data_IF_568645677127
#
_entry.id   IF_568645677127
#
_cell.length_a   1.000
_cell.length_b   1.000
_cell.length_c   1.000
_cell.angle_alpha   90.00
_cell.angle_beta   90.00
_cell.angle_gamma   90.00
#
_symmetry.space_group_name_H-M   'P 1'
#
loop_
_entity.id
_entity.type
_entity.pdbx_description
1 polymer ?
#
# COMPACT_ATOMS: atom_id res chain seq x y z
N UNK A 1 6.95 9.29 16.80
CA UNK A 1 6.56 8.59 15.39
C UNK A 1 5.66 7.53 16.30
N UNK A 2 4.58 7.31 14.98
CA UNK A 2 3.31 6.46 16.01
C UNK A 2 3.32 5.31 14.93
N UNK A 3 3.85 3.79 15.40
CA UNK A 3 3.82 2.64 14.70
C UNK A 3 2.91 2.44 13.47
N UNK A 4 1.39 2.81 14.02
CA UNK A 4 0.24 2.08 13.57
C UNK A 4 0.08 3.26 11.85
N UNK A 5 0.81 4.53 12.28
CA UNK A 5 0.75 4.98 10.61
C UNK A 5 1.72 4.76 9.99
N UNK A 6 2.70 4.48 10.65
CA UNK A 6 3.76 3.50 9.99
C UNK A 6 3.39 1.99 9.20
N UNK A 7 2.84 1.33 9.84
CA UNK A 7 1.86 -0.11 9.41
C UNK A 7 0.89 0.34 8.58
N UNK A 8 -0.17 1.75 8.59
CA UNK A 8 -0.89 1.88 7.14
C UNK A 8 -0.19 2.05 6.30
N UNK A 9 1.40 3.07 6.55
CA UNK A 9 1.83 3.83 5.24
C UNK A 9 2.63 2.50 4.43
N UNK A 10 2.88 1.43 4.86
CA UNK A 10 3.63 0.12 4.39
C UNK A 10 2.71 -0.63 3.88
N UNK A 11 1.68 -0.79 5.08
CA UNK A 11 0.91 -1.78 4.18
C UNK A 11 -0.13 -1.09 3.07
N UNK A 12 -0.59 0.00 2.56
CA UNK A 12 -0.80 0.97 1.76
C UNK A 12 -0.03 0.71 0.32
N UNK A 13 1.65 0.34 0.52
CA UNK A 13 2.32 0.56 -0.88
C UNK A 13 1.87 -1.32 -1.27
N UNK A 14 1.60 -1.95 -0.67
CA UNK A 14 1.45 -3.26 -0.96
C UNK A 14 0.16 -2.68 -2.18
N UNK A 15 -0.63 -1.88 -2.32
CA UNK A 15 -1.61 -2.34 -2.84
C UNK A 15 -3.12 -2.56 -2.45
N UNK A 16 -4.29 -2.29 -3.22
CA UNK A 16 -5.51 -2.85 -2.95
C UNK A 16 -6.14 -4.05 -2.90
N UNK A 17 -5.22 -4.82 -3.74
CA UNK A 17 -5.86 -6.35 -4.17
C UNK A 17 -5.12 -7.36 -2.97
N UNK A 18 -3.60 -6.74 -3.06
CA UNK A 18 -3.05 -7.95 -1.85
C UNK A 18 -3.42 -7.38 -0.10
N UNK A 19 -3.65 -6.27 0.36
CA UNK A 19 -4.23 -5.80 1.36
C UNK A 19 -5.39 -6.59 1.21
N UNK A 20 -6.74 -6.33 0.21
CA UNK A 20 -8.43 -7.45 0.39
C UNK A 20 -8.10 -8.75 0.57
N UNK A 21 -7.13 -9.44 -0.07
CA UNK A 21 -6.65 -11.10 0.21
C UNK A 21 -5.94 -11.21 1.28
N UNK A 22 -5.52 -10.37 1.51
CA UNK A 22 -4.66 -10.77 3.16
C UNK A 22 -5.50 -10.39 4.53
N UNK A 23 -6.43 -9.62 3.83
CA UNK A 23 -7.52 -9.11 5.34
C UNK A 23 -8.40 -10.17 5.18
N UNK A 24 -8.94 -10.82 3.98
CA UNK A 24 -10.25 -11.60 4.06
C UNK A 24 -8.99 -13.06 3.97
N UNK A 25 -8.24 -12.85 4.55
CA UNK A 25 -7.15 -14.38 4.62
C UNK A 25 -7.00 -14.53 6.56
N UNK A 26 -7.23 -13.49 6.78
CA UNK A 26 -7.28 -13.02 8.11
C UNK A 26 -5.87 -12.94 8.34
N UNK A 27 -4.60 -12.76 7.69
CA UNK A 27 -3.35 -12.48 7.67
C UNK A 27 -2.77 -11.05 8.44
N UNK A 28 -4.34 -10.31 7.61
CA UNK A 28 -4.38 -8.68 8.79
C UNK A 28 -5.08 -8.34 9.20
N UNK A 29 -5.32 -6.96 10.32
CA UNK A 29 -6.45 -7.06 11.09
C UNK A 29 -7.65 -6.33 10.61
N UNK A 30 -7.05 -5.46 9.69
CA UNK A 30 -7.67 -4.80 9.17
C UNK A 30 -7.08 -3.98 7.97
N UNK A 31 -7.76 -3.07 6.89
CA UNK A 31 -7.48 -2.07 5.84
C UNK A 31 -5.97 -1.03 6.50
N UNK A 32 -5.77 -0.18 6.00
CA UNK A 32 -4.74 0.77 6.37
C UNK A 32 -5.61 2.08 7.45
N UNK A 33 -6.54 1.84 6.58
CA UNK A 33 -7.44 2.95 7.51
C UNK A 33 -7.38 2.41 9.17
N UNK A 34 -7.77 0.88 8.98
CA UNK A 34 -8.03 0.60 10.38
C UNK A 34 -7.13 0.89 11.26
N UNK A 35 -5.77 0.10 10.75
CA UNK A 35 -4.59 0.13 11.16
C UNK A 35 -4.02 1.45 11.85
N UNK A 36 -4.21 2.58 11.38
CA UNK A 36 -3.70 3.59 11.28
C UNK A 36 -4.75 4.56 12.14
N UNK A 37 -5.50 3.80 12.72
CA UNK A 37 -7.17 4.67 13.45
C UNK A 37 -7.27 3.20 15.10
N UNK A 38 -6.31 2.22 14.64
CA UNK A 38 -6.67 0.69 16.00
C UNK A 38 -6.37 1.57 17.21
N UNK A 39 -7.16 1.55 18.21
CA UNK A 39 -6.62 1.73 19.95
C UNK A 39 -5.57 0.52 20.33
N UNK A 40 -4.78 1.40 20.67
CA UNK A 40 -3.15 0.68 21.13
C UNK A 40 -3.04 -0.42 20.57
N UNK A 41 -2.33 -0.92 19.62
CA UNK A 41 -1.97 -2.24 19.07
C UNK A 41 -0.71 -2.74 19.94
N UNK A 42 -0.72 -4.00 20.52
CA UNK A 42 0.19 -4.68 21.69
C UNK A 42 1.33 -5.00 20.43
N UNK A 43 2.37 -5.03 21.38
CA UNK A 43 3.94 -4.89 20.47
C UNK A 43 3.60 -6.58 19.49
N UNK A 44 3.15 -7.45 20.13
CA UNK A 44 2.79 -8.86 19.45
C UNK A 44 2.09 -8.86 18.30
N UNK A 45 1.39 -8.23 18.05
CA UNK A 45 0.36 -7.83 17.16
C UNK A 45 0.96 -7.23 15.83
N UNK A 46 2.10 -6.04 16.23
CA UNK A 46 2.69 -4.98 15.58
C UNK A 46 3.80 -5.59 14.81
N UNK A 47 4.03 -6.61 15.52
CA UNK A 47 5.19 -7.49 14.97
C UNK A 47 5.12 -8.66 13.66
N UNK A 48 3.31 -9.17 14.48
CA UNK A 48 2.64 -10.02 12.90
C UNK A 48 2.69 -8.85 11.97
N UNK A 49 1.96 -8.15 11.86
CA UNK A 49 1.20 -7.04 11.05
C UNK A 49 2.96 -7.19 10.46
N UNK A 50 3.88 -6.67 10.96
CA UNK A 50 5.28 -6.06 10.33
C UNK A 50 5.80 -7.66 9.27
N UNK A 51 5.87 -8.90 9.67
CA UNK A 51 6.45 -9.61 9.27
C UNK A 51 5.34 -10.28 7.87
N UNK A 52 4.05 -10.26 8.32
CA UNK A 52 2.83 -10.51 6.69
C UNK A 52 3.22 -9.72 5.60
N UNK A 53 3.25 -8.25 6.55
CA UNK A 53 3.68 -6.88 5.30
C UNK A 53 5.41 -7.33 4.44
N UNK A 54 5.86 -7.60 5.31
CA UNK A 54 7.09 -8.28 4.74
C UNK A 54 7.57 -9.03 3.80
N UNK A 55 6.61 -10.42 4.17
CA UNK A 55 6.28 -11.41 3.76
C UNK A 55 5.52 -11.20 1.69
N UNK A 56 4.56 -10.52 1.93
CA UNK A 56 3.98 -10.03 0.71
C UNK A 56 5.06 -8.83 0.03
N UNK A 57 5.54 -8.01 0.72
CA UNK A 57 6.80 -6.78 -0.45
C UNK A 57 7.85 -8.25 -0.77
N UNK A 58 8.04 -9.19 -0.11
CA UNK A 58 9.13 -9.77 -0.83
C UNK A 58 9.08 -10.93 -1.73
N UNK A 59 7.59 -11.51 -1.22
CA UNK A 59 6.98 -12.55 -2.37
C UNK A 59 6.25 -11.34 -3.80
N UNK A 60 6.04 -10.07 -3.71
CA UNK A 60 5.71 -9.06 -4.66
C UNK A 60 6.78 -8.93 -5.29
N UNK A 61 8.09 -8.79 -4.88
CA UNK A 61 9.48 -8.43 -5.42
C UNK A 61 10.12 -9.87 -5.98
N UNK A 62 9.89 -11.21 -5.37
CA UNK A 62 10.69 -12.06 -5.45
C UNK A 62 9.94 -13.29 -6.46
N UNK A 63 8.47 -13.31 -6.69
CA UNK A 63 7.75 -13.54 -7.35
C UNK A 63 8.04 -13.53 -9.19
N UNK A 64 7.45 -14.58 -9.94
CA UNK A 64 7.57 -14.90 -11.32
C UNK A 64 6.21 -13.80 -12.17
N UNK A 65 5.84 -13.19 -11.08
CA UNK A 65 4.63 -12.00 -11.73
C UNK A 65 5.13 -10.85 -11.60
N UNK A 66 6.27 -10.74 -11.64
CA UNK A 66 7.35 -8.90 -11.90
C UNK A 66 7.57 -8.86 -12.97
N UNK A 67 6.55 -8.82 -14.14
CA UNK A 67 6.27 -8.16 -15.60
C UNK A 67 6.20 -6.68 -15.25
N UNK A 68 5.29 -6.31 -14.48
CA UNK A 68 4.78 -5.22 -13.75
C UNK A 68 6.04 -4.08 -12.61
N UNK A 69 7.02 -4.63 -12.12
CA UNK A 69 7.31 -4.02 -10.80
C UNK A 69 9.16 -3.97 -10.95
N UNK A 70 9.42 -4.65 -12.14
CA UNK A 70 10.59 -4.50 -12.62
C UNK A 70 10.92 -3.43 -14.11
N UNK A 71 9.90 -2.64 -14.03
CA UNK A 71 10.39 -1.29 -15.23
C UNK A 71 10.96 -0.32 -14.53
N UNK A 72 11.08 -0.37 -12.95
CA UNK A 72 11.41 0.44 -12.19
C UNK A 72 13.14 0.96 -12.10
N UNK A 73 13.81 0.85 -13.38
CA UNK A 73 14.74 1.21 -13.25
C UNK A 73 15.43 1.93 -14.63
N UNK A 74 14.70 1.67 -15.84
CA UNK A 74 15.25 2.60 -16.81
C UNK A 74 14.53 3.53 -17.44
N UNK A 75 14.19 5.00 -17.04
CA UNK A 75 13.59 6.20 -17.74
C UNK A 75 14.64 6.40 -18.76
N UNK A 76 14.81 5.27 -20.12
CA UNK A 76 15.88 5.45 -21.24
C UNK A 76 15.44 5.08 -22.83
N UNK A 77 14.74 5.48 -23.13
CA UNK A 77 14.20 5.50 -24.41
C UNK A 77 12.86 5.26 -24.47
N UNK A 78 12.42 6.85 -25.24
CA UNK A 78 11.34 7.19 -26.08
C UNK A 78 10.36 7.75 -25.24
N UNK A 79 10.15 9.26 -25.64
CA UNK A 79 9.01 9.80 -24.99
C UNK A 79 7.43 9.47 -25.47
N UNK A 80 6.90 9.19 -24.58
CA UNK A 80 5.38 9.22 -25.07
C UNK A 80 4.66 7.30 -24.67
N UNK A 81 5.30 6.32 -24.59
CA UNK A 81 4.63 5.20 -24.21
C UNK A 81 5.05 4.58 -22.85
N UNK A 82 6.22 4.75 -22.63
CA UNK A 82 7.03 4.31 -21.47
C UNK A 82 6.07 5.16 -20.34
N UNK A 83 6.38 6.44 -20.38
CA UNK A 83 5.42 6.47 -18.82
C UNK A 83 4.24 6.60 -18.82
N UNK A 84 3.67 6.07 -19.85
CA UNK A 84 1.80 5.30 -19.58
C UNK A 84 1.65 4.05 -18.53
N UNK A 85 2.50 3.05 -18.70
CA UNK A 85 2.54 2.02 -17.61
C UNK A 85 3.36 2.19 -16.25
N UNK A 86 4.10 3.13 -15.96
CA UNK A 86 4.86 3.43 -14.71
C UNK A 86 3.55 4.17 -13.85
N UNK A 87 3.21 5.24 -14.97
CA UNK A 87 1.66 6.14 -13.93
C UNK A 87 1.02 5.27 -13.67
N UNK A 88 0.19 3.98 -14.61
CA UNK A 88 -1.04 3.23 -13.77
C UNK A 88 -0.45 2.67 -12.44
N UNK A 89 0.27 2.03 -12.18
CA UNK A 89 0.91 1.40 -10.98
C UNK A 89 0.60 2.49 -9.97
N UNK A 90 1.43 3.44 -10.03
CA UNK A 90 1.52 4.51 -9.31
C UNK A 90 0.17 5.35 -8.87
N UNK A 91 -0.69 5.34 -9.90
CA UNK A 91 -2.06 5.64 -9.90
C UNK A 91 -2.94 4.93 -8.63
N UNK A 92 -3.17 3.90 -9.40
CA UNK A 92 -3.29 2.69 -8.28
C UNK A 92 -2.98 2.70 -6.99
N UNK A 93 -1.95 2.87 -6.56
CA UNK A 93 -1.63 3.18 -5.44
C UNK A 93 -1.84 4.61 -4.45
N UNK A 94 -1.62 5.77 -5.81
CA UNK A 94 -2.48 6.66 -5.08
C UNK A 94 -3.64 6.66 -4.86
N UNK A 95 -4.19 6.07 -5.79
CA UNK A 95 -6.45 5.95 -5.75
C UNK A 95 -6.23 5.45 -4.08
N UNK A 96 -5.70 4.30 -4.24
CA UNK A 96 -5.79 3.14 -3.23
C UNK A 96 -5.56 3.86 -1.70
N UNK A 97 -4.54 4.32 -1.35
CA UNK A 97 -4.52 5.90 -0.39
C UNK A 97 -5.28 6.60 -0.40
N UNK A 98 -6.05 7.65 -1.42
CA UNK A 98 -7.43 8.55 -1.31
C UNK A 98 -8.07 7.37 -0.90
N UNK A 99 -8.37 6.45 -1.09
CA UNK A 99 -9.32 5.44 -0.62
C UNK A 99 -9.26 5.48 1.00
N UNK A 100 -8.04 5.39 1.27
CA UNK A 100 -8.11 4.85 2.75
C UNK A 100 -8.33 5.99 3.29
N UNK A 101 -7.56 6.96 3.37
CA UNK A 101 -7.31 8.02 3.75
C UNK A 101 -7.87 9.57 3.03
N UNK A 102 -9.57 9.28 2.98
CA UNK A 102 -10.14 10.71 2.98
C UNK A 102 -9.77 11.88 3.68
N UNK A 103 -9.13 12.39 3.05
CA UNK A 103 -8.96 14.58 3.36
C UNK A 103 -10.08 14.96 3.64
N UNK A 104 -10.72 14.70 5.32
CA UNK A 104 -11.67 15.47 5.62
C UNK A 104 -11.74 17.42 5.83
N UNK A 105 -10.82 17.67 5.52
CA UNK A 105 -10.58 19.22 5.66
C UNK A 105 -10.62 19.98 4.17
N UNK A 106 -10.52 19.11 3.59
CA UNK A 106 -11.07 20.52 2.16
C UNK A 106 -12.62 19.94 2.46
N UNK A 107 -13.27 19.32 2.76
CA UNK A 107 -14.75 18.93 2.62
C UNK A 107 -15.27 19.99 3.07
N UNK A 108 -14.81 20.75 4.30
CA UNK A 108 -15.38 21.92 5.59
C UNK A 108 -14.65 23.16 5.21
N UNK A 109 -13.78 23.77 4.20
CA UNK A 109 -13.75 24.68 3.82
C UNK A 109 -14.39 25.13 2.28
N UNK A 110 -15.01 24.26 1.62
CA UNK A 110 -15.21 24.28 -0.23
C UNK A 110 -16.95 24.44 -0.47
N UNK A 111 -17.92 25.04 0.62
CA UNK A 111 -19.02 25.01 0.65
C UNK A 111 -19.77 26.87 0.69
#
# INVERSE_FOLDING_TARGET
>A
DDSRVRHAVVTTLLGKRIVDDLVAGGELPGTPLVLATAPGTDRRLEQLISQRVMTALLTTIGGKQTVGLVAKRIPVIGGGVGAATDSWNTMAIARYARDQFVSRRNAAYGG
#
